data_IF_897900497400
#
_entry.id   IF_897900497400
#
_cell.length_a   1.000
_cell.length_b   1.000
_cell.length_c   1.000
_cell.angle_alpha   90.00
_cell.angle_beta   90.00
_cell.angle_gamma   90.00
#
_symmetry.space_group_name_H-M   'P 1'
#
loop_
_entity.id
_entity.type
_entity.pdbx_description
1 polymer ?
#
# COMPACT_ATOMS: atom_id res chain seq x y z
N UNK A 1 -7.87 -25.71 20.13
CA UNK A 1 -7.91 -25.75 18.44
C UNK A 1 -7.58 -23.97 18.32
N UNK A 2 -6.16 -24.11 17.67
CA UNK A 2 -5.39 -23.13 17.88
C UNK A 2 -5.90 -22.11 16.55
N UNK A 3 -6.27 -20.84 16.95
CA UNK A 3 -6.20 -19.60 15.50
C UNK A 3 -4.95 -19.89 15.39
N UNK A 4 -4.98 -20.22 13.28
CA UNK A 4 -3.33 -20.00 12.67
C UNK A 4 -3.86 -18.32 12.69
N UNK A 5 -2.00 -18.03 13.01
CA UNK A 5 -2.31 -16.55 13.09
C UNK A 5 -2.03 -16.31 11.38
N UNK A 6 -2.92 -14.99 11.05
CA UNK A 6 -3.32 -14.76 9.50
C UNK A 6 -2.25 -13.41 9.82
N UNK A 7 -1.25 -13.67 8.25
CA UNK A 7 -0.38 -12.58 8.06
C UNK A 7 -1.61 -11.50 7.82
N UNK A 8 -0.98 -10.16 7.99
CA UNK A 8 -1.47 -9.43 7.78
C UNK A 8 -0.50 -7.80 6.89
N UNK A 9 -0.85 -7.10 5.86
CA UNK A 9 0.66 -6.57 5.57
C UNK A 9 0.26 -4.74 6.34
N UNK A 10 0.50 -4.65 6.84
CA UNK A 10 0.35 -3.00 7.83
C UNK A 10 1.33 -2.75 6.65
N UNK A 11 1.25 -1.43 5.63
CA UNK A 11 2.01 -0.14 5.16
C UNK A 11 2.19 0.51 6.03
N UNK A 12 3.51 0.87 6.02
CA UNK A 12 4.56 2.32 6.92
C UNK A 12 4.64 2.88 5.72
N UNK A 13 3.68 4.49 5.68
CA UNK A 13 4.57 5.40 4.61
C UNK A 13 5.41 6.47 5.25
N UNK A 14 6.39 5.87 5.64
CA UNK A 14 7.30 6.57 6.27
C UNK A 14 8.15 7.88 5.77
N UNK A 15 8.46 7.84 4.61
CA UNK A 15 9.21 8.75 4.07
C UNK A 15 9.47 8.78 2.52
N UNK A 16 9.15 8.01 1.68
CA UNK A 16 9.29 7.74 0.30
C UNK A 16 7.87 8.41 -0.28
N UNK A 17 6.53 8.82 -0.24
CA UNK A 17 5.76 9.18 -0.64
C UNK A 17 5.12 10.43 -0.63
N UNK A 18 4.86 10.82 -1.54
CA UNK A 18 4.58 12.78 -1.31
C UNK A 18 3.11 12.70 -0.85
N UNK A 19 2.80 13.34 0.22
CA UNK A 19 1.46 13.60 0.94
C UNK A 19 1.29 15.10 0.69
N UNK A 20 0.39 15.49 -0.32
CA UNK A 20 -0.31 16.83 -0.86
C UNK A 20 -1.63 16.74 0.26
N UNK A 21 -0.80 18.25 0.83
CA UNK A 21 -2.27 19.01 2.27
C UNK A 21 -2.09 20.54 1.64
N UNK A 22 -3.60 21.08 2.24
CA UNK A 22 -3.56 22.73 2.27
C UNK A 22 -2.14 23.03 2.83
N UNK A 23 -1.60 22.81 3.99
CA UNK A 23 -0.32 23.08 4.79
C UNK A 23 0.10 22.01 5.25
N UNK A 24 1.61 22.46 4.97
CA UNK A 24 2.33 21.65 5.52
C UNK A 24 2.65 20.67 6.80
N UNK A 25 2.73 19.21 6.61
CA UNK A 25 2.29 18.51 7.68
C UNK A 25 3.11 18.08 9.01
N UNK A 26 4.43 18.79 8.45
CA UNK A 26 5.86 18.90 8.80
C UNK A 26 5.65 19.69 10.43
N UNK A 27 5.77 19.31 11.47
CA UNK A 27 5.75 20.27 12.91
C UNK A 27 4.54 21.03 13.10
N UNK A 28 3.37 20.23 12.87
CA UNK A 28 2.26 20.94 13.59
C UNK A 28 1.24 19.11 14.07
N UNK A 29 0.17 19.86 14.39
CA UNK A 29 -0.53 18.46 14.62
C UNK A 29 -1.99 18.95 13.97
N UNK A 30 -2.28 17.47 13.41
CA UNK A 30 -3.18 17.21 12.44
C UNK A 30 -4.99 18.25 13.33
N UNK A 31 -5.28 18.57 12.02
CA UNK A 31 -6.68 19.50 12.82
C UNK A 31 -7.93 18.35 12.70
N UNK A 32 -8.74 18.27 13.35
CA UNK A 32 -9.70 17.44 13.49
C UNK A 32 -10.58 17.16 12.09
N UNK A 33 -10.52 15.49 11.69
CA UNK A 33 -10.76 15.20 10.46
C UNK A 33 -10.41 15.69 9.34
N UNK A 34 -9.06 16.37 9.56
CA UNK A 34 -7.79 16.14 8.10
C UNK A 34 -7.34 15.00 7.68
N UNK A 35 -7.57 15.35 6.08
CA UNK A 35 -7.28 14.68 5.13
C UNK A 35 -6.01 15.24 4.38
N UNK A 36 -5.26 14.30 3.95
CA UNK A 36 -4.14 14.16 3.24
C UNK A 36 -3.96 13.26 1.92
N UNK A 37 -4.01 14.31 0.91
CA UNK A 37 -3.83 12.96 -0.72
C UNK A 37 -2.38 12.60 -0.80
N UNK A 38 -2.09 10.98 -0.94
CA UNK A 38 -0.91 10.42 -1.24
C UNK A 38 -1.13 10.46 -2.84
N UNK A 39 -0.42 11.63 -3.30
CA UNK A 39 0.05 11.49 -4.73
C UNK A 39 1.02 9.75 -5.67
N UNK A 40 -0.07 9.43 -6.17
CA UNK A 40 1.04 8.46 -7.16
C UNK A 40 1.33 8.99 -8.69
N UNK A 41 2.32 8.88 -9.18
CA UNK A 41 2.79 8.85 -10.24
C UNK A 41 3.73 7.89 -10.65
N UNK A 42 4.29 8.53 -11.68
CA UNK A 42 5.33 7.44 -12.68
C UNK A 42 6.51 7.27 -11.28
N UNK A 43 6.78 8.66 -10.81
CA UNK A 43 8.10 7.93 -10.07
C UNK A 43 7.76 7.47 -9.16
N UNK A 44 6.96 6.94 -8.44
CA UNK A 44 6.47 6.00 -7.54
C UNK A 44 5.67 4.77 -7.53
N UNK A 45 5.18 5.18 -8.62
CA UNK A 45 4.13 3.98 -8.81
C UNK A 45 4.90 2.38 -8.79
N UNK A 46 5.99 2.31 -9.04
CA UNK A 46 7.07 1.23 -8.35
C UNK A 46 7.10 0.55 -7.87
N UNK A 47 6.93 1.59 -6.54
CA UNK A 47 6.97 1.10 -4.89
C UNK A 47 5.38 0.19 -4.70
N UNK A 48 4.40 0.35 -5.78
CA UNK A 48 3.28 -0.27 -5.50
C UNK A 48 3.26 -1.95 -6.16
N UNK A 49 4.16 -1.85 -6.94
CA UNK A 49 4.17 -3.23 -7.72
C UNK A 49 5.30 -3.76 -6.45
N UNK A 50 6.24 -3.03 -5.85
CA UNK A 50 7.00 -4.04 -4.71
C UNK A 50 6.01 -4.38 -3.90
N UNK A 51 5.32 -3.63 -3.34
CA UNK A 51 4.36 -3.72 -2.31
C UNK A 51 3.10 -5.17 -2.59
N UNK A 52 3.42 -5.57 -3.69
CA UNK A 52 2.23 -6.45 -4.75
C UNK A 52 3.07 -7.36 -4.20
N UNK A 53 4.29 -7.59 -5.09
CA UNK A 53 5.21 -9.00 -4.50
C UNK A 53 5.60 -9.20 -3.22
N UNK A 54 5.52 -8.19 -2.15
CA UNK A 54 5.36 -8.81 -0.88
C UNK A 54 4.40 -9.13 -0.52
N UNK A 55 3.27 -8.50 -0.58
CA UNK A 55 1.82 -9.60 -1.01
C UNK A 55 1.97 -11.16 -1.03
N UNK A 56 2.36 -11.01 -2.28
CA UNK A 56 1.81 -12.47 -3.02
C UNK A 56 3.15 -13.51 -1.87
N UNK A 57 4.23 -12.77 -1.01
CA UNK A 57 4.88 -13.75 -0.39
C UNK A 57 4.07 -14.04 0.79
N UNK A 58 3.44 -13.45 1.30
CA UNK A 58 3.00 -13.46 2.72
C UNK A 58 1.69 -14.80 3.45
N UNK A 59 1.45 -15.81 2.17
CA UNK A 59 0.86 -16.45 2.17
C UNK A 59 0.63 -17.31 1.12
N UNK A 60 0.21 -18.86 0.88
CA UNK A 60 -0.56 -19.67 -0.23
C UNK A 60 -1.75 -18.80 -1.11
N UNK A 61 -2.11 -18.35 -0.20
CA UNK A 61 -3.76 -18.14 -0.51
C UNK A 61 -3.05 -16.26 -1.72
N UNK A 62 -2.44 -15.46 -0.31
CA UNK A 62 -1.92 -14.55 -1.37
C UNK A 62 -1.37 -14.28 -2.53
N UNK A 63 -0.59 -15.46 -2.60
CA UNK A 63 0.27 -16.07 -3.92
C UNK A 63 -0.75 -15.51 -4.98
N UNK A 64 -1.95 -16.45 -4.83
CA UNK A 64 -2.68 -17.22 -5.60
C UNK A 64 -3.63 -15.56 -5.94
N UNK A 65 -3.59 -15.17 -5.10
CA UNK A 65 -4.89 -13.64 -5.43
C UNK A 65 -4.00 -12.79 -6.34
N UNK A 66 -2.93 -12.41 -5.93
CA UNK A 66 -1.85 -11.58 -6.50
C UNK A 66 -1.72 -12.19 -8.08
N UNK A 67 -1.52 -13.76 -8.36
CA UNK A 67 -1.74 -13.96 -9.75
C UNK A 67 -2.64 -13.72 -10.53
N UNK A 68 -3.75 -13.81 -9.93
CA UNK A 68 -4.96 -13.39 -10.37
C UNK A 68 -5.61 -12.03 -11.17
N UNK A 69 -5.23 -11.35 -9.97
CA UNK A 69 -4.98 -9.82 -10.23
C UNK A 69 -4.37 -9.88 -11.39
N UNK A 70 -2.86 -10.52 -11.17
CA UNK A 70 -2.11 -9.62 -12.73
C UNK A 70 -2.62 -9.82 -13.91
N UNK A 71 -2.70 -11.31 -14.11
CA UNK A 71 -3.68 -12.03 -15.03
C UNK A 71 -4.67 -11.64 -15.50
N UNK A 72 -5.38 -10.52 -14.39
CA UNK A 72 -6.89 -9.91 -15.28
C UNK A 72 -6.57 -8.62 -15.76
N UNK A 73 -5.12 -7.75 -14.81
CA UNK A 73 -4.52 -7.13 -15.36
C UNK A 73 -3.95 -6.93 -16.87
N UNK A 74 -3.35 -7.66 -16.85
CA UNK A 74 -2.72 -7.81 -18.27
C UNK A 74 -3.44 -8.90 -19.48
N UNK A 75 -4.42 -9.13 -19.13
CA UNK A 75 -6.12 -9.53 -20.12
C UNK A 75 -7.00 -8.10 -20.77
N UNK A 76 -6.73 -6.77 -20.42
CA UNK A 76 -7.17 -5.19 -20.84
C UNK A 76 -6.19 -4.89 -21.68
#
# INVERSE_FOLDING_TARGET
>A
MALKPKPCCIFAFLFCLELKTATPLLERTATLKEHALLVINQNNAFMFLEMFKIFGLLSQAHHNDVLKILEKILEN
#
